data_IF_743857814908
#
_entry.id   IF_743857814908
#
_cell.length_a   1.000
_cell.length_b   1.000
_cell.length_c   1.000
_cell.angle_alpha   90.00
_cell.angle_beta   90.00
_cell.angle_gamma   90.00
#
_symmetry.space_group_name_H-M   'P 1'
#
loop_
_entity.id
_entity.type
_entity.pdbx_description
1 polymer ?
#
# COMPACT_ATOMS: atom_id res chain seq x y z
N UNK A 1 23.68 -7.03 21.99
CA UNK A 1 22.88 -6.74 22.05
C UNK A 1 22.15 -5.35 22.29
N UNK A 2 21.94 -4.27 21.35
CA UNK A 2 22.22 -3.30 21.54
C UNK A 2 21.48 -2.28 21.66
N UNK A 3 21.71 -1.28 23.18
CA UNK A 3 20.52 -0.56 23.67
C UNK A 3 20.23 0.72 22.84
N UNK A 4 18.93 0.07 22.50
CA UNK A 4 18.50 1.57 21.68
C UNK A 4 18.53 2.55 22.39
N UNK A 5 19.03 3.70 22.28
CA UNK A 5 19.27 5.12 23.18
C UNK A 5 17.96 5.65 23.36
N UNK A 6 17.25 6.20 24.49
CA UNK A 6 15.98 6.61 24.90
C UNK A 6 15.74 7.67 24.33
N UNK A 7 16.58 8.78 24.13
CA UNK A 7 16.78 10.00 23.77
C UNK A 7 17.10 10.21 22.58
N UNK A 8 17.54 9.21 21.56
CA UNK A 8 17.28 8.94 20.27
C UNK A 8 16.01 8.55 19.46
N UNK A 9 15.28 7.52 20.10
CA UNK A 9 13.73 7.03 20.24
C UNK A 9 13.00 8.59 20.29
N UNK A 10 13.04 9.24 21.56
CA UNK A 10 12.30 10.84 21.52
C UNK A 10 12.85 11.63 20.40
N UNK A 11 14.31 11.51 19.88
CA UNK A 11 14.16 12.82 19.35
C UNK A 11 13.56 12.64 17.41
N UNK A 12 13.28 11.21 17.59
CA UNK A 12 13.47 10.30 16.28
C UNK A 12 11.32 11.13 16.25
N UNK A 13 10.53 10.97 17.45
CA UNK A 13 9.24 11.00 17.13
C UNK A 13 9.17 12.35 17.29
N UNK A 14 9.70 12.95 18.18
CA UNK A 14 9.67 14.53 17.98
C UNK A 14 10.05 15.11 16.55
N UNK A 15 11.08 14.61 15.61
CA UNK A 15 11.25 14.90 14.00
C UNK A 15 10.20 14.38 13.37
N UNK A 16 9.56 13.22 13.64
CA UNK A 16 8.13 13.05 13.12
C UNK A 16 6.82 13.47 13.35
N UNK A 17 7.11 13.91 14.67
CA UNK A 17 5.64 15.28 14.95
C UNK A 17 5.89 16.60 13.91
N UNK A 18 6.92 16.91 14.14
CA UNK A 18 7.45 18.29 13.37
C UNK A 18 7.25 18.04 11.81
N UNK A 19 7.76 17.02 11.27
CA UNK A 19 7.28 16.56 9.86
C UNK A 19 5.97 16.56 9.33
N UNK A 20 4.89 16.50 10.13
CA UNK A 20 3.89 16.79 10.08
C UNK A 20 3.62 18.01 10.72
N UNK A 21 3.15 18.90 10.22
CA UNK A 21 2.89 20.42 10.46
C UNK A 21 1.64 20.76 10.98
N UNK A 22 0.94 20.82 12.57
CA UNK A 22 0.05 21.26 13.03
C UNK A 22 -1.52 20.97 12.68
N UNK A 23 -1.93 20.13 13.41
CA UNK A 23 -3.14 19.53 14.03
C UNK A 23 -3.35 18.47 13.77
N UNK A 24 -3.46 17.82 14.10
CA UNK A 24 -4.05 16.27 14.97
C UNK A 24 -3.02 15.10 14.70
N UNK A 25 -2.77 14.54 15.93
CA UNK A 25 -1.62 13.10 16.28
C UNK A 25 -2.57 12.51 14.96
N UNK A 26 -1.48 11.54 14.49
CA UNK A 26 -1.03 11.16 13.36
C UNK A 26 -1.44 10.10 13.55
N UNK A 27 -3.36 8.99 12.83
CA UNK A 27 -3.78 7.77 13.64
C UNK A 27 -3.30 6.94 12.62
N UNK A 28 -3.03 5.77 12.98
CA UNK A 28 -2.19 4.79 12.17
C UNK A 28 -3.33 3.45 12.21
N UNK A 29 -3.86 3.20 10.80
CA UNK A 29 -4.25 1.87 10.80
C UNK A 29 -3.49 0.95 10.57
N UNK A 30 -3.55 0.28 11.69
CA UNK A 30 -2.68 -1.72 11.96
C UNK A 30 -2.83 -2.29 10.91
N UNK A 31 -1.87 -3.25 10.32
CA UNK A 31 -2.13 -4.19 9.89
C UNK A 31 -3.01 -5.37 10.87
N UNK A 32 -2.76 -5.11 12.35
CA UNK A 32 -3.03 -6.38 13.25
C UNK A 32 -1.94 -7.86 13.13
N UNK A 33 -0.78 -7.60 12.84
CA UNK A 33 0.19 -7.96 12.29
C UNK A 33 0.96 -7.57 13.00
N UNK A 34 1.68 -8.31 14.24
CA UNK A 34 2.64 -7.97 15.11
C UNK A 34 3.90 -7.03 14.10
N UNK A 35 4.47 -8.17 13.42
CA UNK A 35 6.04 -8.23 12.60
C UNK A 35 5.69 -6.75 11.88
N UNK A 36 4.86 -7.02 10.81
CA UNK A 36 4.54 -5.58 9.99
C UNK A 36 4.25 -4.27 10.69
N UNK A 37 3.47 -4.36 11.81
CA UNK A 37 3.18 -3.22 12.48
C UNK A 37 4.80 -2.85 12.87
N UNK A 38 5.09 -3.23 13.96
CA UNK A 38 6.22 -3.49 14.47
C UNK A 38 7.53 -2.44 13.40
N UNK A 39 7.35 -2.67 12.27
CA UNK A 39 8.26 -2.05 11.23
C UNK A 39 7.74 -0.57 10.73
N UNK A 40 6.16 -0.51 10.45
CA UNK A 40 5.68 0.45 10.69
C UNK A 40 5.90 1.52 11.44
N UNK A 41 6.36 3.10 11.39
CA UNK A 41 6.56 4.04 12.46
C UNK A 41 4.91 4.64 12.37
N UNK A 42 4.93 4.48 14.02
CA UNK A 42 3.52 4.48 14.40
C UNK A 42 2.20 3.30 14.33
N UNK A 43 2.85 2.67 14.03
CA UNK A 43 2.34 0.73 14.25
C UNK A 43 1.35 0.62 13.29
N UNK A 44 1.68 1.51 11.88
CA UNK A 44 0.48 0.75 10.99
C UNK A 44 0.49 1.92 9.71
N UNK A 45 -0.54 1.99 8.81
CA UNK A 45 -0.92 2.72 7.67
C UNK A 45 -1.30 4.27 8.62
N UNK A 46 -0.32 5.25 7.81
CA UNK A 46 -0.72 6.98 8.44
C UNK A 46 -2.15 7.33 8.01
N UNK A 47 -3.34 7.90 8.27
CA UNK A 47 -3.77 8.35 7.76
C UNK A 47 -3.35 10.15 7.77
N UNK A 48 -3.66 10.73 7.02
CA UNK A 48 -3.39 12.32 6.64
C UNK A 48 -1.64 11.90 5.62
N UNK A 49 -1.76 10.80 5.25
CA UNK A 49 -0.05 10.04 4.68
C UNK A 49 -1.07 9.57 3.20
N UNK A 50 0.14 9.85 2.11
CA UNK A 50 0.37 9.09 0.80
C UNK A 50 1.17 8.20 1.20
N UNK A 51 0.75 7.01 0.44
CA UNK A 51 1.08 5.15 0.63
C UNK A 51 1.25 4.82 -1.47
N UNK A 52 2.07 4.22 -1.61
CA UNK A 52 2.30 3.74 -2.87
C UNK A 52 2.00 2.12 -2.54
N UNK A 53 1.50 1.62 -3.95
CA UNK A 53 1.37 -0.05 -3.65
C UNK A 53 1.20 -0.19 -5.08
N UNK A 54 1.78 -1.42 -5.23
CA UNK A 54 2.21 -1.60 -7.02
C UNK A 54 2.37 -3.55 -6.72
N UNK A 55 2.12 -4.11 -8.06
CA UNK A 55 2.49 -5.32 -8.49
C UNK A 55 3.98 -5.86 -8.42
N UNK A 56 4.47 -6.47 -8.27
CA UNK A 56 5.58 -7.15 -8.54
C UNK A 56 5.53 -8.26 -9.26
N UNK A 57 6.49 -8.55 -10.37
CA UNK A 57 6.96 -9.42 -11.66
C UNK A 57 5.91 -9.46 -12.37
N UNK A 58 4.84 -11.26 -12.17
CA UNK A 58 3.68 -11.20 -13.25
C UNK A 58 2.50 -10.10 -13.16
N UNK A 59 3.12 -9.31 -11.98
CA UNK A 59 1.50 -9.02 -11.42
C UNK A 59 2.31 -7.39 -11.67
N UNK A 60 3.06 -6.81 -12.20
CA UNK A 60 3.36 -5.54 -12.80
C UNK A 60 1.83 -5.04 -13.50
N UNK A 61 1.45 -5.62 -14.46
CA UNK A 61 0.88 -5.20 -15.57
C UNK A 61 -0.64 -5.58 -15.25
N UNK A 62 -0.99 -6.80 -14.43
CA UNK A 62 -2.35 -6.91 -13.69
C UNK A 62 -3.07 -6.51 -13.33
N UNK A 63 -1.76 -5.82 -12.16
CA UNK A 63 -2.34 -5.30 -10.26
C UNK A 63 -3.17 -6.10 -9.58
N UNK A 64 -3.20 -7.19 -9.91
CA UNK A 64 -4.31 -8.33 -9.07
C UNK A 64 -4.39 -8.05 -7.57
N UNK A 65 -3.40 -8.60 -7.72
CA UNK A 65 -3.07 -8.55 -5.87
C UNK A 65 -2.68 -7.16 -5.21
N UNK A 66 -2.20 -6.53 -5.81
CA UNK A 66 -1.80 -5.14 -5.35
C UNK A 66 -2.97 -4.30 -5.46
N UNK A 67 -3.80 -4.63 -5.90
CA UNK A 67 -5.37 -3.95 -6.12
C UNK A 67 -5.79 -4.59 -4.94
N UNK A 68 -6.29 -6.26 -4.62
CA UNK A 68 -7.07 -6.91 -3.84
C UNK A 68 -6.35 -6.32 -2.24
N UNK A 69 -4.74 -6.06 -1.95
CA UNK A 69 -4.11 -5.76 -0.77
C UNK A 69 -4.51 -3.99 -0.61
N UNK A 70 -4.53 -3.87 -1.70
CA UNK A 70 -5.40 -2.25 -1.43
C UNK A 70 -6.73 -2.35 -0.62
N UNK A 71 -7.61 -2.99 -1.41
CA UNK A 71 -8.82 -3.18 -0.81
C UNK A 71 -9.04 -3.71 0.47
N UNK A 72 -7.71 -4.76 0.84
CA UNK A 72 -8.45 -5.50 2.21
C UNK A 72 -7.75 -4.02 3.36
N UNK A 73 -6.51 -3.29 2.87
CA UNK A 73 -6.51 -2.10 3.79
C UNK A 73 -7.29 -0.85 3.93
N UNK A 74 -8.52 -0.66 2.67
CA UNK A 74 -9.07 0.54 2.94
C UNK A 74 -10.45 -0.10 3.39
N UNK A 75 -10.83 -1.25 3.41
CA UNK A 75 -12.20 -1.83 3.75
C UNK A 75 -12.00 -1.99 5.49
N UNK A 76 -10.55 -1.92 6.01
CA UNK A 76 -10.78 -1.96 7.47
C UNK A 76 -10.20 -0.17 8.12
N UNK A 77 -10.74 0.52 6.96
CA UNK A 77 -10.47 2.27 7.54
C UNK A 77 -12.16 1.82 7.97
N UNK A 78 -12.46 3.36 8.57
CA UNK A 78 -13.72 3.63 8.75
C UNK A 78 -14.23 4.80 8.24
N UNK A 79 -15.18 4.95 7.47
CA UNK A 79 -16.14 5.50 6.40
C UNK A 79 -15.93 5.20 5.22
N UNK A 80 -16.55 6.51 4.19
CA UNK A 80 -16.52 6.29 2.55
C UNK A 80 -15.14 6.01 1.81
N UNK A 81 -15.18 5.62 0.79
CA UNK A 81 -13.60 5.53 0.31
C UNK A 81 -13.84 5.63 -1.39
N UNK A 82 -13.17 6.71 -1.63
CA UNK A 82 -13.18 6.78 -3.23
C UNK A 82 -12.10 6.02 -4.16
N UNK A 83 -12.20 5.50 -5.34
CA UNK A 83 -11.44 5.20 -5.90
C UNK A 83 -11.44 5.20 -6.87
N UNK A 84 -10.44 5.50 -7.61
CA UNK A 84 -10.49 6.51 -9.10
C UNK A 84 -9.42 5.78 -9.81
N UNK A 85 -10.35 5.81 -11.02
CA UNK A 85 -9.55 4.39 -11.91
C UNK A 85 -9.54 4.83 -13.11
N UNK A 86 -8.63 4.35 -14.08
CA UNK A 86 -8.65 4.92 -15.40
C UNK A 86 -8.90 3.89 -16.57
N UNK A 87 -9.18 2.58 -16.16
CA UNK A 87 -9.47 1.34 -16.79
C UNK A 87 -10.71 0.59 -15.48
N UNK A 88 -11.96 0.49 -16.42
CA UNK A 88 -13.55 -0.58 -15.58
C UNK A 88 -12.74 -2.38 -15.55
N UNK A 89 -11.20 -1.92 -15.40
CA UNK A 89 -11.19 -3.78 -15.23
C UNK A 89 -10.49 -4.32 -13.99
N UNK A 90 -11.28 -3.33 -12.86
CA UNK A 90 -11.39 -3.89 -11.41
C UNK A 90 -12.43 -4.43 -10.91
N UNK A 91 -12.07 -5.75 -10.40
CA UNK A 91 -13.47 -6.73 -10.35
C UNK A 91 -13.81 -6.64 -8.93
N UNK A 92 -14.90 -6.06 -8.99
CA UNK A 92 -15.38 -5.58 -8.25
C UNK A 92 -16.35 -6.56 -6.87
N UNK A 93 -16.26 -7.41 -7.70
CA UNK A 93 -16.86 -8.99 -6.53
C UNK A 93 -15.92 -9.55 -5.45
N UNK A 94 -14.06 -9.35 -6.16
CA UNK A 94 -13.20 -9.67 -5.28
C UNK A 94 -12.44 -8.40 -4.32
N UNK A 95 -12.92 -7.39 -4.69
CA UNK A 95 -12.69 -6.25 -3.68
C UNK A 95 -14.17 -6.14 -2.39
N UNK A 96 -15.48 -6.47 -2.65
CA UNK A 96 -16.24 -7.01 -1.94
C UNK A 96 -15.68 -8.24 -0.97
N UNK A 97 -15.46 -9.13 -1.41
CA UNK A 97 -14.67 -9.98 -0.77
C UNK A 97 -13.49 -10.29 -0.12
N UNK A 98 -12.60 -9.05 0.02
CA UNK A 98 -11.88 -8.51 0.56
C UNK A 98 -12.43 -7.62 1.85
N UNK A 99 -13.96 -7.20 2.14
CA UNK A 99 -14.17 -6.40 3.24
C UNK A 99 -14.39 -5.67 2.90
N UNK A 100 -14.34 -4.53 1.41
CA UNK A 100 -14.42 -3.55 1.01
C UNK A 100 -15.99 -3.83 0.39
N UNK A 101 -17.45 -3.13 1.49
CA UNK A 101 -19.12 -3.18 1.28
C UNK A 101 -19.06 -2.36 0.15
N UNK A 102 -19.73 -2.80 -0.82
CA UNK A 102 -20.16 -1.48 -1.83
C UNK A 102 -20.70 -0.18 -1.29
N UNK A 103 -21.26 -0.07 -0.82
CA UNK A 103 -21.94 0.91 -0.14
C UNK A 103 -20.78 1.94 0.52
N UNK A 104 -19.68 1.32 0.89
CA UNK A 104 -18.88 2.51 1.03
C UNK A 104 -17.48 2.82 0.07
N UNK A 105 -17.65 2.27 -1.11
CA UNK A 105 -17.12 2.78 -1.76
C UNK A 105 -17.78 3.38 -3.00
N UNK A 106 -16.95 4.98 -3.76
CA UNK A 106 -17.55 5.23 -5.01
C UNK A 106 -16.54 5.10 -5.83
N UNK A 107 -16.98 4.80 -7.00
CA UNK A 107 -15.62 4.61 -8.48
C UNK A 107 -15.86 5.66 -9.40
N UNK A 108 -14.27 6.77 -9.41
CA UNK A 108 -14.61 7.69 -10.05
C UNK A 108 -13.85 7.00 -11.55
N UNK A 109 -14.31 6.40 -12.76
CA UNK A 109 -14.00 6.28 -13.92
C UNK A 109 -13.63 7.48 -14.75
N UNK A 110 -11.92 7.45 -15.07
CA UNK A 110 -11.63 8.68 -16.42
C UNK A 110 -11.37 8.30 -17.58
N UNK A 111 -11.66 8.58 -18.85
CA UNK A 111 -10.57 8.38 -19.62
C UNK A 111 -9.07 8.45 -19.48
N UNK A 112 -8.55 9.55 -18.92
CA UNK A 112 -7.85 10.16 -19.34
C UNK A 112 -6.72 9.96 -17.73
N UNK A 113 -5.71 9.92 -17.45
CA UNK A 113 -4.73 9.30 -16.22
C UNK A 113 -4.83 10.67 -15.53
N UNK A 114 -4.98 11.81 -16.12
CA UNK A 114 -4.88 13.36 -15.46
C UNK A 114 -5.95 13.78 -14.80
N UNK A 115 -7.14 13.16 -15.29
CA UNK A 115 -8.35 13.06 -14.63
C UNK A 115 -8.39 12.43 -13.42
N UNK A 116 -8.52 11.08 -13.65
CA UNK A 116 -8.13 10.70 -12.28
C UNK A 116 -7.38 10.65 -11.17
N UNK A 117 -5.68 11.44 -11.59
CA UNK A 117 -5.38 12.17 -10.52
C UNK A 117 -5.99 13.98 -10.21
N UNK A 118 -6.92 14.22 -10.86
CA UNK A 118 -7.17 15.14 -10.65
C UNK A 118 -8.85 14.86 -9.27
N UNK A 119 -9.44 13.94 -9.54
CA UNK A 119 -10.14 13.36 -8.83
C UNK A 119 -9.94 13.06 -7.42
N UNK A 120 -8.42 11.99 -7.68
CA UNK A 120 -7.71 11.71 -5.95
C UNK A 120 -7.35 12.67 -5.43
N UNK A 121 -6.91 13.92 -5.89
CA UNK A 121 -6.78 15.48 -5.45
C UNK A 121 -7.60 16.14 -4.81
N UNK A 122 -9.14 15.64 -5.24
CA UNK A 122 -10.29 16.32 -5.18
C UNK A 122 -10.84 15.81 -3.96
N UNK A 123 -10.87 14.58 -4.28
CA UNK A 123 -11.18 13.49 -3.20
C UNK A 123 -10.67 13.71 -1.76
N UNK A 124 -9.33 13.34 -1.62
CA UNK A 124 -8.34 13.39 -0.41
C UNK A 124 -8.68 15.25 -0.27
N UNK A 125 -8.79 16.21 -0.79
CA UNK A 125 -9.66 17.38 -0.61
C UNK A 125 -10.25 17.78 0.36
N UNK A 126 -11.92 17.12 -0.33
CA UNK A 126 -12.94 16.80 0.36
C UNK A 126 -12.67 16.69 1.84
N UNK A 127 -12.26 16.42 2.84
CA UNK A 127 -12.33 16.45 4.38
C UNK A 127 -13.18 15.08 4.76
N UNK A 128 -13.83 14.46 3.69
CA UNK A 128 -15.33 13.36 4.61
C UNK A 128 -15.23 12.42 4.19
N UNK A 129 -13.89 11.47 3.45
CA UNK A 129 -13.55 10.52 2.86
C UNK A 129 -12.63 9.73 3.74
N UNK A 130 -12.63 8.11 4.49
CA UNK A 130 -11.79 7.89 5.16
C UNK A 130 -10.67 7.37 4.63
N UNK A 131 -10.25 6.65 3.43
CA UNK A 131 -9.72 6.56 2.07
C UNK A 131 -9.59 7.39 0.38
N UNK A 132 -8.57 7.65 -0.05
CA UNK A 132 -8.80 7.97 -1.53
C UNK A 132 -7.56 6.80 -2.16
N UNK A 133 -8.08 6.17 -3.14
CA UNK A 133 -7.01 5.20 -4.16
C UNK A 133 -7.18 6.12 -5.27
N UNK A 134 -6.12 6.14 -5.83
CA UNK A 134 -5.81 6.30 -7.54
C UNK A 134 -5.15 5.52 -7.98
N UNK A 135 -5.24 4.96 -8.98
CA UNK A 135 -4.53 4.39 -10.04
C UNK A 135 -4.14 4.76 -10.90
N UNK A 136 -2.67 4.68 -10.87
CA UNK A 136 -1.98 5.54 -11.63
C UNK A 136 -1.12 5.06 -12.32
N UNK A 137 -0.38 5.24 -13.90
CA UNK A 137 1.19 5.17 -14.25
C UNK A 137 2.18 5.27 -13.58
N UNK A 138 2.12 7.06 -14.30
CA UNK A 138 3.15 7.76 -13.46
C UNK A 138 2.87 8.58 -11.70
N UNK A 139 3.70 9.05 -11.10
CA UNK A 139 3.63 9.51 -10.13
C UNK A 139 4.60 10.30 -9.99
N UNK A 140 5.10 11.68 -10.57
CA UNK A 140 6.11 12.26 -10.67
C UNK A 140 6.31 13.23 -9.13
N UNK A 141 7.13 13.50 -8.47
CA UNK A 141 7.26 14.35 -7.39
C UNK A 141 6.14 15.51 -7.19
N UNK A 142 6.00 16.12 -8.02
CA UNK A 142 5.35 17.33 -7.96
C UNK A 142 3.42 16.91 -7.61
N UNK A 143 3.08 15.68 -8.21
CA UNK A 143 1.92 15.13 -8.33
C UNK A 143 2.19 14.54 -6.75
N UNK A 144 2.77 13.75 -6.43
CA UNK A 144 2.53 13.23 -5.09
C UNK A 144 3.18 14.23 -3.88
N UNK A 145 3.64 15.21 -3.85
CA UNK A 145 3.08 16.25 -3.44
C UNK A 145 2.32 16.82 -2.75
N UNK A 146 1.56 17.29 -3.96
CA UNK A 146 0.13 17.73 -3.56
C UNK A 146 -1.12 17.26 -3.08
N UNK A 147 -0.58 15.65 -3.70
CA UNK A 147 -1.44 14.42 -3.13
C UNK A 147 -1.19 14.12 -1.19
N UNK A 148 0.40 14.39 -0.84
CA UNK A 148 0.21 14.15 0.47
C UNK A 148 -0.25 15.56 1.08
N UNK A 149 0.04 16.64 0.39
CA UNK A 149 -0.26 18.04 1.40
C UNK A 149 -1.59 17.96 1.37
N UNK A 150 -2.41 17.72 0.63
CA UNK A 150 -3.59 17.15 0.36
C UNK A 150 -4.78 16.26 1.25
N UNK A 151 -4.04 15.06 1.73
CA UNK A 151 -4.25 13.70 2.64
C UNK A 151 -3.78 14.84 4.10
N UNK A 152 -2.49 15.36 4.07
CA UNK A 152 -2.11 16.04 5.68
C UNK A 152 -3.38 16.71 6.29
N UNK A 153 -3.97 17.47 4.80
CA UNK A 153 -4.63 18.77 5.19
C UNK A 153 -6.34 18.31 6.01
N UNK A 154 -6.88 17.17 5.54
CA UNK A 154 -7.98 16.13 5.92
C UNK A 154 -7.56 15.35 6.95
N UNK A 155 -7.13 14.45 6.80
CA UNK A 155 -6.64 13.31 7.54
C UNK A 155 -6.63 12.26 6.86
N UNK A 156 -7.40 12.43 5.85
CA UNK A 156 -6.99 11.05 4.46
C UNK A 156 -6.84 10.22 4.34
N UNK A 157 -6.39 9.18 4.22
CA UNK A 157 -5.60 8.22 3.83
C UNK A 157 -5.36 8.25 1.87
N UNK A 158 -4.33 8.67 1.77
CA UNK A 158 -4.23 8.55 0.39
C UNK A 158 -3.28 7.33 -0.33
N UNK A 159 -4.08 6.48 -0.94
CA UNK A 159 -2.98 5.06 -1.82
C UNK A 159 -2.68 5.22 -3.21
N UNK A 160 -1.91 5.49 -3.52
CA UNK A 160 -1.59 5.53 -5.12
C UNK A 160 -1.68 3.90 -5.71
N UNK A 161 -2.18 3.55 -6.43
CA UNK A 161 -1.57 1.96 -6.84
C UNK A 161 -1.01 2.16 -8.20
N UNK A 162 0.20 1.89 -8.43
CA UNK A 162 0.39 1.83 -9.71
C UNK A 162 -0.02 1.24 -10.66
N UNK A 163 -0.13 1.29 -11.83
CA UNK A 163 -1.08 0.67 -12.78
C UNK A 163 -0.31 0.55 -14.17
N UNK A 164 0.85 0.11 -14.50
CA UNK A 164 1.37 0.09 -15.58
C UNK A 164 1.14 -0.75 -16.83
N UNK A 165 0.88 -0.12 -18.30
CA UNK A 165 0.59 -0.89 -19.28
C UNK A 165 1.40 -1.84 -19.74
N UNK A 166 2.70 -1.26 -19.93
CA UNK A 166 3.88 -2.26 -20.14
C UNK A 166 4.74 -2.19 -19.14
N UNK A 167 5.61 -3.70 -18.76
CA UNK A 167 6.48 -3.79 -17.80
C UNK A 167 7.97 -2.67 -17.81
N UNK A 168 8.23 -2.18 -18.83
CA UNK A 168 9.17 -1.19 -18.74
C UNK A 168 9.02 0.15 -18.32
N UNK A 169 7.53 0.15 -18.03
CA UNK A 169 6.76 1.93 -17.42
C UNK A 169 7.32 1.16 -16.06
N UNK A 170 7.09 0.72 -15.61
CA UNK A 170 7.29 0.31 -14.02
C UNK A 170 8.63 0.61 -13.52
N UNK A 171 10.01 0.93 -14.47
CA UNK A 171 11.22 1.27 -14.04
C UNK A 171 11.00 2.64 -13.09
N UNK A 172 9.96 3.10 -13.60
CA UNK A 172 9.86 4.41 -12.35
C UNK A 172 9.24 4.33 -11.25
N UNK A 173 9.01 3.14 -10.85
CA UNK A 173 8.86 2.57 -9.25
C UNK A 173 9.66 3.29 -8.43
N UNK A 174 10.99 3.08 -8.64
CA UNK A 174 12.46 3.81 -7.79
C UNK A 174 12.13 4.77 -7.54
N UNK A 175 11.13 5.99 -8.62
CA UNK A 175 11.50 7.39 -8.26
C UNK A 175 11.47 7.67 -6.98
N UNK A 176 12.22 9.24 -6.70
CA UNK A 176 11.55 9.52 -5.24
C UNK A 176 9.96 10.39 -5.87
N UNK A 177 9.19 9.83 -5.02
CA UNK A 177 7.74 10.75 -4.32
C UNK A 177 8.07 11.03 -2.92
N UNK A 178 6.62 12.17 -2.31
CA UNK A 178 6.36 12.09 -1.41
C UNK A 178 5.98 11.14 -0.59
N UNK A 179 5.57 9.94 -0.98
CA UNK A 179 5.03 8.77 -0.24
C UNK A 179 5.42 8.65 1.07
N UNK A 180 4.89 8.08 1.97
CA UNK A 180 5.37 7.69 3.27
C UNK A 180 5.57 6.64 3.46
N UNK A 181 5.27 5.72 2.56
CA UNK A 181 5.43 3.87 2.57
C UNK A 181 5.11 3.80 0.85
N UNK A 182 6.13 2.69 0.36
CA UNK A 182 5.98 2.12 -1.25
C UNK A 182 6.31 0.51 -0.63
N UNK A 183 5.07 -0.06 -1.34
CA UNK A 183 5.09 -1.55 -1.36
C UNK A 183 4.82 -2.09 -2.62
N UNK A 184 5.50 -3.11 -2.49
CA UNK A 184 5.89 -4.22 -3.70
C UNK A 184 4.98 -5.91 -3.52
N UNK A 185 3.90 -5.80 -4.04
CA UNK A 185 3.13 -7.36 -3.81
C UNK A 185 3.00 -8.20 -4.80
N UNK A 186 3.68 -9.35 -4.63
CA UNK A 186 4.50 -10.17 -5.62
C UNK A 186 3.80 -11.49 -5.39
N UNK A 187 3.14 -12.29 -6.66
CA UNK A 187 2.19 -13.33 -6.04
C UNK A 187 3.50 -14.46 -5.85
N UNK A 188 3.05 -15.08 -5.08
CA UNK A 188 3.76 -16.43 -4.66
C UNK A 188 2.92 -18.03 -4.89
N UNK A 189 3.34 -19.10 -5.03
CA UNK A 189 2.45 -20.73 -5.13
C UNK A 189 1.85 -20.58 -4.00
N UNK A 190 0.57 -20.76 -4.35
CA UNK A 190 -0.86 -21.45 -3.12
C UNK A 190 -0.01 -22.65 -2.71
N UNK A 191 -0.82 -22.49 -1.41
CA UNK A 191 -0.31 -23.88 -0.23
C UNK A 191 -1.14 -25.11 -1.58
N UNK A 192 -0.58 -26.31 -1.29
CA UNK A 192 -1.31 -27.22 -1.47
C UNK A 192 -2.23 -27.61 -0.61
N UNK A 193 -3.62 -27.89 -1.41
CA UNK A 193 -4.84 -28.18 -0.52
C UNK A 193 -4.36 -30.19 -0.98
N UNK A 194 -4.84 -30.69 0.30
CA UNK A 194 -4.89 -32.05 0.20
C UNK A 194 -6.36 -32.89 -0.37
N UNK A 195 -6.54 -32.01 -1.06
CA UNK A 195 -7.89 -32.15 -2.60
C UNK A 195 -7.80 -31.17 -3.75
N UNK A 196 -8.05 -31.63 -4.53
CA UNK A 196 -8.25 -31.05 -6.29
C UNK A 196 -8.73 -29.70 -5.63
N UNK A 197 -7.66 -28.50 -6.10
CA UNK A 197 -8.26 -27.11 -5.89
C UNK A 197 -6.79 -26.31 -5.95
N UNK A 198 -7.36 -24.78 -5.48
CA UNK A 198 -6.30 -23.39 -5.03
C UNK A 198 -6.15 -23.29 -3.92
N UNK A 199 -5.08 -23.47 -3.21
CA UNK A 199 -5.14 -22.97 -1.71
C UNK A 199 -5.11 -21.54 -1.71
N UNK A 200 -5.14 -20.63 -0.31
CA UNK A 200 -5.27 -19.12 -0.27
C UNK A 200 -3.98 -18.81 -1.11
N UNK A 201 -4.52 -17.88 -1.91
CA UNK A 201 -3.57 -16.76 -2.60
C UNK A 201 -2.38 -16.41 -1.52
N UNK A 202 -1.03 -16.37 -2.10
CA UNK A 202 0.15 -16.32 -0.69
C UNK A 202 0.91 -15.28 -1.84
N UNK A 203 1.02 -14.24 -0.85
CA UNK A 203 1.83 -13.10 -1.65
C UNK A 203 3.39 -12.32 -0.98
N UNK A 204 4.04 -12.03 -1.40
CA UNK A 204 5.68 -11.54 -0.74
C UNK A 204 5.08 -10.13 -0.63
N UNK A 205 5.22 -9.25 0.22
CA UNK A 205 4.81 -7.74 0.44
C UNK A 205 6.14 -7.53 1.02
N UNK A 206 6.63 -6.53 -0.09
CA UNK A 206 8.33 -5.48 -0.09
C UNK A 206 7.85 -4.25 0.26
N UNK A 207 8.24 -3.97 1.69
CA UNK A 207 7.93 -2.51 2.11
C UNK A 207 9.52 -2.21 1.39
N UNK A 208 9.40 -1.37 0.00
CA UNK A 208 11.01 -0.32 -0.89
C UNK A 208 10.55 0.27 -0.07
N UNK A 209 10.36 1.04 0.84
CA UNK A 209 10.42 2.32 1.23
C UNK A 209 9.21 2.59 2.12
N UNK A 210 9.89 3.57 3.38
CA UNK A 210 9.02 3.59 4.45
C UNK A 210 10.26 5.15 5.30
N UNK A 211 9.11 6.44 5.56
CA UNK A 211 9.79 7.62 5.94
C UNK A 211 10.00 7.14 7.63
N UNK A 212 11.38 7.09 7.95
CA UNK A 212 12.05 6.74 9.19
C UNK A 212 11.55 5.72 9.80
N UNK A 213 11.61 4.85 8.79
CA UNK A 213 11.94 3.25 8.91
C UNK A 213 12.78 2.35 7.79
N UNK A 214 12.97 1.14 8.62
CA UNK A 214 13.29 0.08 7.51
C UNK A 214 12.59 -0.39 6.57
N UNK A 215 13.44 -0.77 5.67
CA UNK A 215 12.72 -1.70 4.43
C UNK A 215 12.53 -3.02 4.91
N UNK A 216 12.10 -3.78 4.94
CA UNK A 216 11.32 -5.55 5.25
C UNK A 216 10.14 -6.18 3.79
N UNK A 217 10.42 -7.60 4.14
CA UNK A 217 9.48 -8.41 3.63
C UNK A 217 8.88 -9.16 4.43
N UNK A 218 7.84 -9.72 3.94
CA UNK A 218 6.81 -10.60 4.42
C UNK A 218 5.92 -11.29 3.46
N UNK A 219 5.89 -12.81 3.86
CA UNK A 219 5.00 -13.60 3.15
C UNK A 219 3.80 -13.75 3.60
N UNK A 220 2.27 -13.29 2.79
CA UNK A 220 1.31 -13.06 3.72
C UNK A 220 0.26 -13.78 2.53
N UNK A 221 -0.64 -13.93 3.60
CA UNK A 221 -1.59 -14.49 2.99
C UNK A 221 -2.64 -13.59 2.34
N UNK A 222 -3.50 -13.55 1.26
CA UNK A 222 -4.25 -12.65 0.39
C UNK A 222 -5.72 -12.20 1.60
N UNK A 223 -6.04 -11.07 1.44
CA UNK A 223 -6.84 -10.64 2.57
C UNK A 223 -8.52 -11.09 3.00
N UNK A 224 -8.64 -11.65 4.21
CA UNK A 224 -10.07 -12.14 4.25
C UNK A 224 -11.24 -11.11 4.17
N UNK A 225 -12.35 -12.04 4.46
CA UNK A 225 -13.68 -10.81 4.39
C UNK A 225 -13.66 -9.80 5.30
N UNK A 226 -12.70 -9.39 6.27
CA UNK A 226 -12.56 -8.52 6.78
C UNK A 226 -11.23 -7.32 6.25
N UNK A 227 -10.80 -7.41 5.15
CA UNK A 227 -9.37 -7.12 4.98
C UNK A 227 -8.57 -7.25 5.58
N UNK A 228 -8.14 -8.80 6.45
CA UNK A 228 -7.04 -8.72 7.23
C UNK A 228 -5.92 -9.56 6.52
N UNK A 229 -5.02 -9.46 6.50
CA UNK A 229 -4.01 -10.35 6.14
C UNK A 229 -2.93 -11.38 7.32
N UNK A 230 -2.37 -12.16 7.11
CA UNK A 230 -2.17 -13.17 8.01
C UNK A 230 -0.40 -13.19 7.39
N UNK A 231 0.54 -13.27 8.03
CA UNK A 231 1.79 -13.63 8.36
C UNK A 231 1.63 -15.36 7.84
N UNK A 232 2.71 -15.97 7.04
CA UNK A 232 2.52 -17.11 6.36
C UNK A 232 4.23 -17.72 6.73
N UNK A 233 4.33 -18.43 7.13
CA UNK A 233 5.34 -19.38 7.30
C UNK A 233 6.43 -19.53 6.36
N UNK A 234 7.75 -18.75 7.01
CA UNK A 234 8.25 -18.51 5.39
C UNK A 234 8.83 -19.80 5.25
N UNK A 235 8.73 -20.45 3.56
CA UNK A 235 8.58 -21.68 3.08
C UNK A 235 10.25 -22.24 2.68
N UNK A 236 10.76 -23.45 3.44
CA UNK A 236 11.69 -23.49 3.85
C UNK A 236 12.31 -24.16 2.50
N UNK A 237 13.64 -23.38 2.19
CA UNK A 237 14.36 -22.93 0.74
C UNK A 237 14.75 -21.75 0.54
N UNK A 238 14.05 -20.49 0.51
CA UNK A 238 14.42 -19.43 0.36
C UNK A 238 15.26 -18.83 0.45
N UNK A 239 16.18 -19.00 1.91
CA UNK A 239 17.33 -18.50 2.31
C UNK A 239 18.29 -18.26 0.84
N UNK A 240 18.51 -19.21 -0.21
CA UNK A 240 19.64 -19.41 -1.04
C UNK A 240 19.41 -18.40 -2.42
N UNK A 241 17.71 -17.95 -2.83
CA UNK A 241 17.00 -17.19 -3.11
C UNK A 241 17.53 -15.93 -3.39
N UNK A 242 17.54 -15.49 -2.04
CA UNK A 242 17.23 -14.05 -1.79
C UNK A 242 18.91 -13.64 -2.00
N UNK A 243 20.05 -14.18 -1.90
CA UNK A 243 21.69 -14.31 -2.67
C UNK A 243 21.80 -14.00 -4.03
N UNK A 244 20.81 -15.03 -4.91
CA UNK A 244 20.82 -14.54 -6.42
C UNK A 244 20.03 -13.50 -6.63
N UNK A 245 19.37 -12.81 -6.17
CA UNK A 245 19.08 -11.38 -6.49
C UNK A 245 19.51 -10.38 -6.48
N UNK A 246 20.09 -10.32 -5.68
CA UNK A 246 21.39 -9.52 -4.94
C UNK A 246 22.56 -9.20 -6.17
N UNK A 247 22.64 -9.98 -7.17
CA UNK A 247 23.70 -10.21 -8.09
C UNK A 247 23.39 -10.04 -9.12
N UNK A 248 22.17 -9.78 -9.74
CA UNK A 248 21.62 -9.50 -10.97
C UNK A 248 20.68 -7.62 -11.01
N UNK A 249 21.52 -7.20 -10.07
CA UNK A 249 21.01 -5.77 -9.60
C UNK A 249 22.40 -4.82 -9.69
N UNK A 250 23.52 -5.76 -9.74
CA UNK A 250 24.99 -4.84 -9.83
C UNK A 250 25.48 -4.20 -11.39
#
# INVERSE_FOLDING_TARGET
>A
MSYANPVISELRDRIASLGCSYGKRATYLPFGVSEIDAVLPGGGMGYGCLHEVAGGGGGTVDGAAAALFVAGIVARSHGKVLWCMTRPDLFFPAVAQAGLHPDRVVFCESDREEEALSAMEEGLSFGGLAAVVGELVRLPMNASRRLQLAAEKTGAMGIVLRRWRRQNEASDYGQPTASTTRWRISTLPSERLPVAGVGRARWLAELMRVKAGACAEFEIGAPDAKGRVCLLPTAPGRADQTARWRNLAG
#
